data_IF_442478420443
#
_entry.id   IF_442478420443
#
_cell.length_a   1.000
_cell.length_b   1.000
_cell.length_c   1.000
_cell.angle_alpha   90.00
_cell.angle_beta   90.00
_cell.angle_gamma   90.00
#
_symmetry.space_group_name_H-M   'P 1'
#
loop_
_entity.id
_entity.type
_entity.pdbx_description
1 polymer ?
#
# COMPACT_ATOMS: atom_id res chain seq x y z
N UNK A 1 -41.56 3.67 19.22
CA UNK A 1 -41.64 3.47 17.44
C UNK A 1 -40.55 4.24 17.23
N UNK A 2 -40.41 5.79 17.50
CA UNK A 2 -39.95 6.59 17.38
C UNK A 2 -38.38 6.34 17.75
N UNK A 3 -38.40 6.36 19.29
CA UNK A 3 -37.34 5.95 20.02
C UNK A 3 -36.33 4.92 19.41
N UNK A 4 -36.98 4.01 19.05
CA UNK A 4 -36.52 2.32 18.57
C UNK A 4 -35.48 2.65 17.24
N UNK A 5 -35.96 4.01 16.25
CA UNK A 5 -35.83 4.57 15.35
C UNK A 5 -34.40 5.38 15.60
N UNK A 6 -34.30 6.49 16.77
CA UNK A 6 -33.64 7.07 16.77
C UNK A 6 -32.32 6.11 17.27
N UNK A 7 -32.61 5.17 18.27
CA UNK A 7 -31.46 4.55 18.61
C UNK A 7 -31.03 3.75 17.51
N UNK A 8 -31.44 2.95 16.59
CA UNK A 8 -30.73 1.98 16.02
C UNK A 8 -29.78 3.12 14.58
N UNK A 9 -30.77 4.45 14.39
CA UNK A 9 -29.45 5.71 13.80
C UNK A 9 -28.25 5.97 14.89
N UNK A 10 -28.58 6.05 16.15
CA UNK A 10 -27.46 6.63 17.07
C UNK A 10 -26.15 4.95 17.18
N UNK A 11 -26.44 3.82 17.18
CA UNK A 11 -26.09 2.92 16.96
C UNK A 11 -25.34 2.83 15.72
N UNK A 12 -25.75 2.56 14.38
CA UNK A 12 -25.18 2.75 13.19
C UNK A 12 -24.20 4.10 13.56
N UNK A 13 -24.32 4.92 13.45
CA UNK A 13 -23.19 6.27 13.45
C UNK A 13 -22.02 6.41 14.51
N UNK A 14 -22.17 5.43 15.94
CA UNK A 14 -20.81 5.12 16.69
C UNK A 14 -20.09 3.54 16.16
N UNK A 15 -21.03 3.00 15.60
CA UNK A 15 -20.23 1.96 14.64
C UNK A 15 -19.88 2.09 13.44
N UNK A 16 -19.70 3.40 12.89
CA UNK A 16 -19.40 4.01 11.27
C UNK A 16 -17.64 4.58 11.95
N UNK A 17 -18.04 5.21 13.62
CA UNK A 17 -17.03 5.91 14.10
C UNK A 17 -15.46 5.26 14.43
N UNK A 18 -16.13 4.51 15.27
CA UNK A 18 -15.55 2.91 15.49
C UNK A 18 -14.95 2.23 14.70
N UNK A 19 -15.30 1.99 13.32
CA UNK A 19 -14.84 1.46 12.11
C UNK A 19 -13.86 2.65 11.61
N UNK A 20 -14.06 3.77 11.74
CA UNK A 20 -13.35 4.66 11.13
C UNK A 20 -12.07 5.06 12.03
N UNK A 21 -11.76 4.92 13.45
CA UNK A 21 -10.93 4.84 13.75
C UNK A 21 -9.62 3.60 14.02
N UNK A 22 -10.38 2.24 13.81
CA UNK A 22 -9.76 1.38 13.24
C UNK A 22 -8.88 1.20 12.11
N UNK A 23 -9.69 1.49 11.05
CA UNK A 23 -9.22 1.95 9.87
C UNK A 23 -7.77 2.45 9.93
N UNK A 24 -7.66 4.17 10.58
CA UNK A 24 -6.87 5.20 11.02
C UNK A 24 -5.63 4.27 11.84
N UNK A 25 -6.28 3.90 12.59
CA UNK A 25 -4.92 3.06 13.73
C UNK A 25 -4.44 1.65 12.84
N UNK A 26 -4.79 0.92 11.98
CA UNK A 26 -4.42 0.32 11.06
C UNK A 26 -3.28 0.43 10.35
N UNK A 27 -4.09 1.88 9.79
CA UNK A 27 -3.02 2.80 8.48
C UNK A 27 -1.56 3.36 9.06
N UNK A 28 -1.76 3.52 10.58
CA UNK A 28 -0.43 4.11 11.05
C UNK A 28 0.59 3.44 10.51
N UNK A 29 0.43 2.01 10.67
CA UNK A 29 1.38 0.83 10.54
C UNK A 29 1.48 0.89 9.04
N UNK A 30 2.22 1.44 7.96
CA UNK A 30 1.92 1.03 6.34
C UNK A 30 2.26 -0.59 6.48
N UNK A 31 1.52 -0.89 5.65
CA UNK A 31 2.48 -2.33 5.70
C UNK A 31 3.23 -2.78 5.30
N UNK A 32 4.11 -2.95 6.24
CA UNK A 32 5.34 -3.28 5.49
C UNK A 32 5.39 -5.22 4.88
N UNK A 33 5.75 -4.94 3.46
CA UNK A 33 5.67 -6.03 2.62
C UNK A 33 6.91 -6.42 2.87
N UNK A 34 7.54 -7.29 3.98
CA UNK A 34 8.11 -8.46 4.14
C UNK A 34 8.22 -9.55 3.12
N UNK A 35 9.54 -9.30 2.16
CA UNK A 35 9.94 -10.00 1.54
C UNK A 35 11.02 -10.68 2.15
N UNK A 36 11.22 -11.71 1.75
CA UNK A 36 12.63 -12.54 1.96
C UNK A 36 13.36 -12.77 0.83
N UNK A 37 14.48 -11.37 0.99
CA UNK A 37 15.50 -11.02 0.17
C UNK A 37 16.84 -12.40 -0.12
N UNK A 38 16.78 -12.79 -1.12
CA UNK A 38 17.87 -13.70 -1.43
C UNK A 38 18.76 -13.22 -2.10
N UNK A 39 19.89 -12.89 -1.06
CA UNK A 39 21.04 -11.85 -1.30
C UNK A 39 21.71 -12.86 -2.74
N UNK A 40 21.69 -14.29 -2.70
CA UNK A 40 22.26 -15.02 -4.16
C UNK A 40 21.61 -14.92 -5.26
N UNK A 41 20.35 -14.28 -5.30
CA UNK A 41 19.34 -14.06 -6.42
C UNK A 41 19.13 -12.76 -6.73
N UNK A 42 19.78 -11.81 -6.04
CA UNK A 42 19.41 -10.57 -6.21
C UNK A 42 20.53 -10.48 -7.40
N UNK A 43 20.13 -10.11 -8.43
CA UNK A 43 20.96 -9.46 -9.94
C UNK A 43 22.25 -8.74 -9.54
N UNK A 44 23.58 -8.94 -9.84
CA UNK A 44 24.72 -8.09 -9.38
C UNK A 44 24.30 -6.54 -9.88
N UNK A 45 24.83 -5.76 -9.37
CA UNK A 45 24.59 -4.53 -9.11
C UNK A 45 25.43 -4.43 -10.60
N UNK A 46 24.27 -3.43 -11.20
CA UNK A 46 24.64 -3.11 -13.26
C UNK A 46 25.94 -1.95 -12.92
N UNK A 47 27.15 -2.79 -13.82
CA UNK A 47 28.09 -2.07 -13.97
C UNK A 47 27.93 -0.52 -14.09
N UNK A 48 26.82 -0.15 -14.94
CA UNK A 48 26.99 0.90 -15.63
C UNK A 48 25.65 1.01 -14.72
N UNK A 49 25.52 2.66 -14.96
CA UNK A 49 24.03 3.46 -15.01
C UNK A 49 23.33 2.89 -16.37
N UNK A 50 21.99 2.53 -15.60
CA UNK A 50 21.00 1.83 -16.89
C UNK A 50 20.92 2.98 -18.10
N UNK A 51 21.00 2.49 -19.06
CA UNK A 51 21.86 3.27 -20.18
C UNK A 51 20.08 3.72 -20.81
N UNK A 52 20.14 5.28 -20.85
CA UNK A 52 18.83 5.93 -20.74
C UNK A 52 18.27 6.30 -21.94
N UNK A 53 19.01 5.72 -23.41
CA UNK A 53 18.89 5.79 -24.32
C UNK A 53 17.77 5.21 -25.11
N UNK A 54 17.30 4.14 -23.86
CA UNK A 54 16.06 3.27 -24.42
C UNK A 54 14.86 3.30 -22.99
N UNK A 55 15.07 4.38 -22.20
CA UNK A 55 14.02 4.90 -21.25
C UNK A 55 13.07 5.71 -22.03
N UNK A 56 11.85 5.13 -21.54
CA UNK A 56 10.59 5.64 -21.93
C UNK A 56 9.67 6.67 -21.11
N UNK A 57 9.54 7.57 -21.12
CA UNK A 57 8.81 8.49 -19.97
C UNK A 57 7.05 8.09 -20.05
N UNK A 58 6.81 6.94 -21.27
CA UNK A 58 5.27 6.63 -20.82
C UNK A 58 4.95 5.47 -20.97
N UNK A 59 5.77 4.58 -19.95
CA UNK A 59 5.71 3.53 -19.35
C UNK A 59 5.99 3.49 -18.40
N UNK A 60 5.63 2.46 -17.36
CA UNK A 60 6.33 2.38 -15.87
C UNK A 60 7.34 1.39 -16.17
N UNK A 61 8.75 2.39 -15.82
CA UNK A 61 10.10 1.56 -15.57
C UNK A 61 10.62 1.24 -14.61
N UNK A 62 11.05 -0.19 -13.93
CA UNK A 62 11.60 0.49 -12.90
C UNK A 62 13.13 1.32 -12.46
N UNK A 63 13.33 1.96 -11.34
CA UNK A 63 14.58 2.89 -11.47
C UNK A 63 15.91 2.17 -11.69
N UNK A 64 15.99 0.61 -11.57
CA UNK A 64 17.15 -0.29 -11.37
C UNK A 64 16.20 -1.77 -12.15
N UNK A 65 17.49 -2.27 -12.53
CA UNK A 65 17.21 -3.77 -12.37
C UNK A 65 16.02 -4.28 -13.53
N UNK A 66 15.56 -5.59 -13.90
CA UNK A 66 14.56 -6.38 -14.84
C UNK A 66 13.45 -6.20 -13.81
N UNK A 67 12.28 -5.92 -14.89
CA UNK A 67 11.47 -6.27 -14.37
C UNK A 67 10.38 -7.59 -15.07
N UNK A 68 9.52 -8.48 -14.84
CA UNK A 68 9.48 -9.42 -15.45
C UNK A 68 7.52 -8.99 -15.98
#
# INVERSE_FOLDING_TARGET
MLESFSLMGASRICFSFVAFLICNLLSIHGVQASHQVFQELMSVSPNSSANQLHRTGYHFQPPMHWIN
#
